data_IF_756415644540
#
_entry.id   IF_756415644540
#
_cell.length_a   1.000
_cell.length_b   1.000
_cell.length_c   1.000
_cell.angle_alpha   90.00
_cell.angle_beta   90.00
_cell.angle_gamma   90.00
#
_symmetry.space_group_name_H-M   'P 1'
#
loop_
_entity.id
_entity.type
_entity.pdbx_description
1 polymer ?
#
# COMPACT_ATOMS: atom_id res chain seq x y z
N UNK A 1 -8.66 -23.00 16.02
CA UNK A 1 -7.16 -22.42 16.53
C UNK A 1 -5.87 -22.05 15.80
N UNK A 2 -6.01 -20.48 14.84
CA UNK A 2 -5.03 -20.22 14.42
C UNK A 2 -5.40 -18.89 15.15
N UNK A 3 -7.04 -18.09 15.67
CA UNK A 3 -7.00 -16.84 16.58
C UNK A 3 -5.93 -16.99 17.90
N UNK A 4 -5.57 -17.63 18.62
CA UNK A 4 -4.69 -17.91 19.80
C UNK A 4 -2.95 -17.72 19.58
N UNK A 5 -2.63 -17.95 18.63
CA UNK A 5 -1.44 -18.10 18.33
C UNK A 5 -0.99 -16.70 18.59
N UNK A 6 -1.56 -15.87 18.52
CA UNK A 6 -0.40 -14.01 18.19
C UNK A 6 -1.32 -12.80 19.15
N UNK A 7 -2.16 -12.92 20.20
CA UNK A 7 -2.46 -11.89 20.80
C UNK A 7 -2.09 -10.98 21.25
N UNK A 8 -0.79 -11.42 21.79
CA UNK A 8 0.51 -10.77 22.26
C UNK A 8 0.82 -9.81 21.43
N UNK A 9 1.10 -10.24 20.66
CA UNK A 9 1.64 -9.32 19.18
C UNK A 9 0.76 -8.29 18.78
N UNK A 10 -0.85 -8.89 18.67
CA UNK A 10 -1.94 -7.91 18.76
C UNK A 10 -1.81 -7.08 19.44
N UNK A 11 -1.74 -7.05 20.83
CA UNK A 11 -1.63 -6.10 21.74
C UNK A 11 -0.27 -4.92 21.95
N UNK A 12 0.74 -5.72 21.53
CA UNK A 12 1.90 -5.52 20.67
C UNK A 12 1.91 -4.19 19.70
N UNK A 13 1.07 -4.41 18.78
CA UNK A 13 0.62 -3.36 17.61
C UNK A 13 -0.15 -2.56 17.98
N UNK A 14 -1.37 -2.80 18.81
CA UNK A 14 -2.06 -1.22 19.32
C UNK A 14 -1.69 -0.71 20.28
N UNK A 15 -0.27 -1.04 21.08
CA UNK A 15 0.95 -0.42 22.12
C UNK A 15 1.50 0.74 20.69
N UNK A 16 2.01 0.17 19.87
CA UNK A 16 2.93 0.74 18.80
C UNK A 16 2.06 2.15 18.17
N UNK A 17 0.95 1.75 18.21
CA UNK A 17 -0.20 2.85 17.35
C UNK A 17 -0.63 3.74 18.99
N UNK A 18 -0.59 3.30 19.65
CA UNK A 18 -1.06 4.30 20.66
C UNK A 18 0.25 5.16 21.12
N UNK A 19 1.40 4.46 21.11
CA UNK A 19 2.47 5.36 21.43
C UNK A 19 3.92 5.64 20.35
N UNK A 20 2.86 5.53 18.89
CA UNK A 20 3.82 5.97 18.00
C UNK A 20 5.39 7.25 18.08
N UNK A 21 5.09 8.08 18.68
CA UNK A 21 5.50 9.41 19.30
C UNK A 21 7.25 8.85 19.59
N UNK A 22 6.43 8.02 20.50
CA UNK A 22 7.59 7.48 22.05
C UNK A 22 9.28 6.90 21.46
N UNK A 23 9.62 7.10 22.42
CA UNK A 23 11.05 5.78 22.33
C UNK A 23 10.57 4.42 22.39
N UNK A 24 10.12 3.57 20.65
CA UNK A 24 10.11 2.14 20.93
C UNK A 24 11.01 1.15 20.62
N UNK A 25 12.25 1.06 21.77
CA UNK A 25 13.22 0.00 21.31
C UNK A 25 12.87 -1.26 21.25
N UNK A 26 13.56 -2.58 20.39
CA UNK A 26 13.01 -4.01 20.50
C UNK A 26 13.05 -4.42 21.64
N UNK A 27 14.11 -4.04 22.73
CA UNK A 27 13.82 -4.29 24.34
C UNK A 27 12.17 -4.07 24.84
N UNK A 28 11.40 -2.53 24.51
CA UNK A 28 10.16 -2.18 24.80
C UNK A 28 9.23 -3.28 24.68
N UNK A 29 9.07 -2.84 23.11
CA UNK A 29 8.43 -4.38 22.54
C UNK A 29 8.40 -5.64 22.59
N UNK A 30 9.60 -5.91 22.68
CA UNK A 30 9.50 -7.44 23.29
C UNK A 30 9.23 -7.46 24.96
N UNK A 31 9.37 -6.34 26.01
CA UNK A 31 9.03 -6.46 27.37
C UNK A 31 7.52 -6.40 27.33
N UNK A 32 7.21 -5.78 26.37
CA UNK A 32 5.17 -5.68 26.69
C UNK A 32 5.11 -7.24 26.22
N UNK A 33 5.01 -7.67 25.22
CA UNK A 33 4.76 -9.11 25.30
C UNK A 33 5.62 -10.46 26.16
N UNK A 34 6.16 -10.05 26.98
CA UNK A 34 6.46 -10.84 27.83
C UNK A 34 7.80 -11.46 27.63
N UNK A 35 8.36 -11.27 25.92
CA UNK A 35 9.28 -12.16 25.12
C UNK A 35 10.62 -11.91 25.41
N UNK A 36 11.67 -12.38 25.43
CA UNK A 36 13.24 -12.20 24.99
C UNK A 36 13.02 -10.97 23.57
N UNK A 37 13.90 -10.00 23.04
CA UNK A 37 13.72 -10.02 22.47
C UNK A 37 13.99 -10.68 20.56
N UNK A 38 14.64 -11.58 20.70
CA UNK A 38 15.07 -12.04 19.69
C UNK A 38 13.55 -12.90 18.97
N UNK A 39 13.12 -13.53 20.77
CA UNK A 39 11.77 -14.46 19.68
C UNK A 39 10.54 -13.81 19.38
N UNK A 40 10.48 -12.34 20.37
CA UNK A 40 9.23 -11.39 20.14
C UNK A 40 9.78 -11.01 18.53
N UNK A 41 10.81 -11.03 17.73
CA UNK A 41 11.32 -10.16 16.69
C UNK A 41 10.69 -11.22 15.99
N UNK A 42 10.99 -12.45 15.87
CA UNK A 42 10.63 -13.74 15.15
C UNK A 42 9.81 -13.87 14.73
N UNK A 43 8.53 -14.15 16.18
CA UNK A 43 6.81 -14.24 16.32
C UNK A 43 6.57 -13.16 15.23
N UNK A 44 6.82 -11.58 15.81
CA UNK A 44 6.27 -10.30 15.20
C UNK A 44 6.56 -10.15 13.48
N UNK A 45 8.12 -10.55 13.01
CA UNK A 45 7.64 -11.42 11.61
C UNK A 45 7.07 -12.37 10.88
N UNK A 46 6.87 -13.31 11.74
CA UNK A 46 5.81 -14.56 11.44
C UNK A 46 4.59 -14.36 11.15
N UNK A 47 3.94 -13.56 11.89
CA UNK A 47 2.69 -12.40 12.30
C UNK A 47 2.24 -11.35 11.01
N UNK A 48 3.69 -10.54 10.96
CA UNK A 48 3.44 -9.13 10.31
C UNK A 48 3.94 -8.94 8.80
N UNK A 49 5.23 -10.16 8.46
CA UNK A 49 5.73 -9.92 7.19
C UNK A 49 6.81 -9.33 7.64
N UNK A 50 7.08 -8.15 8.44
CA UNK A 50 7.90 -6.95 8.76
C UNK A 50 8.70 -7.05 9.86
N UNK A 51 9.83 -6.75 10.24
CA UNK A 51 10.33 -6.69 11.48
C UNK A 51 9.99 -5.63 12.46
N UNK A 52 10.03 -5.85 13.44
CA UNK A 52 9.18 -4.94 14.33
C UNK A 52 9.60 -3.93 14.49
N UNK A 53 10.53 -3.09 14.12
CA UNK A 53 11.62 -1.85 14.44
C UNK A 53 11.21 -1.16 12.70
N UNK A 54 11.14 -1.83 11.70
CA UNK A 54 10.84 -1.50 10.23
C UNK A 54 9.31 -1.27 10.18
N UNK A 55 8.45 -2.20 10.83
CA UNK A 55 6.70 -1.72 11.01
C UNK A 55 6.57 -0.12 12.16
N UNK A 56 7.30 0.09 13.01
CA UNK A 56 7.46 1.71 13.69
C UNK A 56 7.72 2.35 12.94
N UNK A 57 8.89 2.27 11.85
CA UNK A 57 9.48 3.33 11.03
C UNK A 57 8.73 3.48 9.90
N UNK A 58 7.59 2.69 9.42
CA UNK A 58 6.41 2.37 8.69
C UNK A 58 5.62 3.25 8.95
N UNK A 59 5.05 3.12 10.05
CA UNK A 59 4.03 3.45 10.50
C UNK A 59 3.94 4.96 11.33
N UNK A 60 5.69 5.26 11.21
CA UNK A 60 5.91 6.48 11.42
C UNK A 60 5.96 7.87 10.03
N UNK A 61 6.27 6.61 9.37
CA UNK A 61 6.03 7.67 7.45
C UNK A 61 4.83 7.89 7.38
N UNK A 62 3.68 7.34 7.93
CA UNK A 62 2.24 6.60 7.62
C UNK A 62 1.51 8.21 8.42
N UNK A 63 2.40 8.53 9.72
CA UNK A 63 1.81 9.52 10.23
C UNK A 63 2.56 11.26 10.17
N UNK A 64 3.57 10.85 9.52
CA UNK A 64 4.48 12.11 8.87
C UNK A 64 3.37 12.98 7.31
N UNK A 65 2.61 11.41 6.57
CA UNK A 65 1.33 12.14 5.66
C UNK A 65 0.52 12.85 5.98
N UNK A 66 0.02 12.53 7.27
CA UNK A 66 -0.86 13.14 8.01
C UNK A 66 -0.63 14.47 9.20
N UNK A 67 0.56 14.63 9.27
CA UNK A 67 1.06 15.83 9.72
C UNK A 67 1.87 16.84 8.61
N UNK A 68 2.04 16.47 7.35
CA UNK A 68 1.85 16.97 5.91
C UNK A 68 0.29 17.89 5.44
N UNK A 69 -0.25 17.18 5.31
CA UNK A 69 -1.61 17.53 5.34
C UNK A 69 -2.40 17.87 6.43
N UNK A 70 -2.58 17.95 7.60
CA UNK A 70 -3.57 18.04 8.64
C UNK A 70 -2.79 19.39 9.44
N UNK A 71 -1.21 20.08 9.10
CA UNK A 71 -0.86 21.03 10.01
C UNK A 71 0.18 21.83 8.88
N UNK A 72 0.48 22.81 9.56
CA UNK A 72 1.88 23.72 9.12
C UNK A 72 2.81 23.63 9.70
N UNK A 73 3.36 22.40 9.83
CA UNK A 73 4.75 22.59 10.73
C UNK A 73 5.42 22.65 9.44
N UNK A 74 6.83 22.48 9.65
CA UNK A 74 7.86 22.56 8.46
C UNK A 74 8.22 21.41 8.44
N UNK A 75 8.78 20.90 6.88
CA UNK A 75 9.20 19.37 6.77
C UNK A 75 9.96 19.32 7.17
N UNK A 76 11.23 20.01 8.41
CA UNK A 76 12.05 19.50 9.21
C UNK A 76 11.43 19.62 10.43
N UNK A 77 10.44 19.77 10.92
CA UNK A 77 9.85 19.46 12.48
C UNK A 77 8.33 18.50 12.50
N UNK A 78 8.33 18.33 10.57
CA UNK A 78 7.77 16.54 10.60
C UNK A 78 8.41 15.71 10.90
N UNK A 79 9.82 16.01 10.46
CA UNK A 79 10.78 14.56 10.23
C UNK A 79 11.43 14.63 11.73
N UNK A 80 11.63 15.58 12.56
CA UNK A 80 12.06 15.67 14.24
C UNK A 80 10.85 14.84 15.23
N UNK A 81 10.00 14.87 14.73
CA UNK A 81 8.02 14.77 15.31
C UNK A 81 7.93 13.27 15.50
N UNK A 82 8.41 12.60 13.83
CA UNK A 82 8.13 11.19 13.79
C UNK A 82 9.65 10.49 14.23
N UNK A 83 10.47 11.39 15.25
CA UNK A 83 11.80 10.74 15.22
C UNK A 83 12.58 10.39 14.21
N UNK A 84 12.93 11.02 13.14
CA UNK A 84 14.10 10.77 12.24
C UNK A 84 14.96 12.21 12.87
N UNK A 85 16.27 11.92 12.81
CA UNK A 85 17.34 12.53 13.56
C UNK A 85 17.98 13.72 12.10
N UNK A 86 17.68 13.39 11.17
CA UNK A 86 17.78 14.71 10.44
C UNK A 86 16.70 14.81 8.89
N UNK A 87 16.79 15.92 8.64
CA UNK A 87 16.01 16.34 7.51
C UNK A 87 16.16 15.62 6.05
N UNK A 88 17.72 15.53 6.01
CA UNK A 88 18.04 15.38 4.81
C UNK A 88 17.77 13.13 4.60
N UNK A 89 17.88 12.68 5.68
CA UNK A 89 17.47 11.41 6.12
C UNK A 89 15.80 11.38 5.62
N UNK A 90 15.02 12.12 6.38
CA UNK A 90 14.08 12.00 6.57
C UNK A 90 13.30 12.23 5.05
N UNK A 91 13.65 13.22 4.13
CA UNK A 91 13.49 13.60 2.82
C UNK A 91 13.41 12.61 1.87
N UNK A 92 15.03 11.50 2.15
CA UNK A 92 15.17 10.71 1.07
C UNK A 92 14.57 9.64 1.54
N UNK A 93 14.47 9.23 2.83
CA UNK A 93 13.10 7.45 3.00
C UNK A 93 11.69 8.12 2.26
N UNK A 94 11.20 9.25 2.93
CA UNK A 94 9.90 9.70 2.36
C UNK A 94 9.91 9.85 1.08
N UNK A 95 10.17 10.20 0.49
CA UNK A 95 10.58 10.30 -1.05
C UNK A 95 10.71 9.01 -1.83
N UNK A 96 11.45 7.89 -1.12
CA UNK A 96 11.77 6.51 -1.75
C UNK A 96 10.44 5.77 -1.47
N UNK A 97 9.30 5.94 -0.08
CA UNK A 97 8.49 5.17 -0.12
C UNK A 97 7.12 5.35 -0.35
N UNK A 98 7.23 6.80 -0.42
CA UNK A 98 5.88 7.70 -0.57
C UNK A 98 5.65 7.98 -2.44
N UNK A 99 6.84 7.97 -2.81
CA UNK A 99 7.37 8.05 -4.47
C UNK A 99 7.04 9.46 -4.69
N UNK A 100 6.99 10.37 -4.06
CA UNK A 100 6.71 12.23 -4.08
C UNK A 100 7.38 12.40 -2.50
N UNK A 101 8.25 13.81 -3.17
CA UNK A 101 8.68 14.21 -1.40
C UNK A 101 8.15 15.23 -0.81
N UNK A 102 8.37 15.25 0.55
CA UNK A 102 7.10 16.04 1.22
C UNK A 102 6.55 16.86 1.17
N UNK A 103 7.48 18.09 0.55
CA UNK A 103 6.89 19.00 -0.20
C UNK A 103 6.07 19.24 -1.48
N UNK A 104 5.62 17.71 -2.09
CA UNK A 104 5.04 17.61 -3.13
C UNK A 104 4.15 17.01 -2.48
N UNK A 105 4.19 16.19 -1.45
CA UNK A 105 3.01 15.44 -0.84
C UNK A 105 2.03 16.46 -0.51
N UNK A 106 2.49 17.38 0.20
CA UNK A 106 1.34 18.83 1.29
C UNK A 106 0.52 19.46 -0.19
N UNK A 107 0.97 19.89 -1.29
CA UNK A 107 0.26 20.37 -1.63
C UNK A 107 -0.28 19.54 -3.02
N UNK A 108 -0.30 18.57 -2.98
CA UNK A 108 -0.63 17.35 -3.92
C UNK A 108 -1.84 17.21 -3.94
N UNK A 109 -3.05 17.91 -2.91
CA UNK A 109 -3.96 17.61 -2.62
C UNK A 109 -5.41 17.46 -4.17
N UNK A 110 -5.05 18.92 -4.65
CA UNK A 110 -5.80 19.24 -5.47
C UNK A 110 -5.34 18.72 -7.08
N UNK A 111 -3.59 18.10 -7.41
CA UNK A 111 -3.36 17.03 -8.30
C UNK A 111 -4.35 16.10 -8.08
N UNK A 112 -4.28 15.36 -6.69
CA UNK A 112 -5.17 14.16 -6.51
C UNK A 112 -6.57 13.82 -6.89
N UNK A 113 -6.90 15.15 -6.54
CA UNK A 113 -8.55 15.58 -6.76
C UNK A 113 -8.58 15.55 -8.37
N UNK A 114 -7.83 16.08 -8.79
CA UNK A 114 -7.79 15.91 -10.45
C UNK A 114 -7.71 14.89 -11.48
N UNK A 115 -6.66 13.98 -10.73
CA UNK A 115 -6.15 12.41 -11.01
C UNK A 115 -7.86 11.65 -10.93
N UNK A 116 -8.29 11.79 -9.73
CA UNK A 116 -9.53 10.77 -9.43
C UNK A 116 -10.68 11.20 -10.02
N UNK A 117 -11.29 12.27 -10.27
CA UNK A 117 -12.05 13.15 -11.65
C UNK A 117 -11.76 12.89 -12.46
N UNK A 118 -10.21 12.45 -13.47
CA UNK A 118 -10.54 12.22 -14.81
C UNK A 118 -10.47 10.79 -14.69
N UNK A 119 -9.95 9.55 -14.13
CA UNK A 119 -10.48 8.58 -13.41
C UNK A 119 -12.02 8.09 -13.68
N UNK A 120 -12.66 9.23 -13.21
CA UNK A 120 -14.22 9.05 -13.02
C UNK A 120 -14.87 9.05 -14.34
N UNK A 121 -14.43 10.05 -15.35
CA UNK A 121 -14.58 10.15 -16.57
C UNK A 121 -14.19 9.46 -17.15
N UNK A 122 -13.16 8.55 -17.13
CA UNK A 122 -12.61 7.56 -18.41
C UNK A 122 -14.27 6.18 -18.74
N UNK A 123 -14.76 6.28 -17.82
CA UNK A 123 -15.94 5.28 -17.52
C UNK A 123 -15.53 3.71 -17.08
N UNK A 124 -16.07 3.21 -17.49
CA UNK A 124 -15.27 1.57 -17.17
C UNK A 124 -14.71 1.05 -18.34
N UNK A 125 -13.09 1.41 -18.00
CA UNK A 125 -11.71 1.04 -18.29
C UNK A 125 -11.94 -0.57 -18.16
N UNK A 126 -12.38 -1.58 -18.63
CA UNK A 126 -12.00 -2.98 -18.77
C UNK A 126 -11.47 -2.67 -19.28
N UNK A 127 -9.51 -3.10 -19.15
CA UNK A 127 -8.66 -3.30 -20.27
C UNK A 127 -9.16 -5.23 -20.25
N UNK A 128 -9.45 -5.36 -21.46
CA UNK A 128 -9.51 -6.86 -22.42
C UNK A 128 -8.37 -7.39 -22.00
N UNK A 129 -8.13 -8.00 -21.29
CA UNK A 129 -6.98 -9.03 -20.63
C UNK A 129 -7.40 -10.21 -20.89
N UNK A 130 -6.47 -10.69 -22.43
CA UNK A 130 -6.46 -12.15 -22.94
C UNK A 130 -5.69 -12.37 -21.73
N UNK A 131 -6.77 -13.21 -20.89
CA UNK A 131 -6.35 -14.34 -19.46
C UNK A 131 -6.08 -15.79 -20.65
N UNK A 132 -5.16 -15.88 -21.14
CA UNK A 132 -4.78 -17.01 -22.08
C UNK A 132 -3.69 -18.33 -21.73
N UNK A 133 -3.56 -17.64 -19.87
CA UNK A 133 -2.77 -18.49 -19.33
C UNK A 133 -1.22 -18.61 -19.44
N UNK A 134 -0.79 -17.40 -19.65
CA UNK A 134 0.80 -17.28 -20.10
C UNK A 134 1.62 -17.78 -18.87
N UNK A 135 2.54 -18.11 -19.36
CA UNK A 135 3.35 -18.84 -18.50
C UNK A 135 4.28 -17.44 -17.85
N UNK A 136 4.15 -16.03 -18.13
CA UNK A 136 4.46 -14.77 -17.72
C UNK A 136 3.27 -13.61 -16.81
N UNK A 137 1.69 -15.03 -16.65
CA UNK A 137 0.98 -14.03 -16.28
C UNK A 137 0.51 -13.95 -15.04
N UNK A 138 0.32 -12.76 -14.03
CA UNK A 138 -0.62 -13.49 -13.09
C UNK A 138 -1.85 -12.41 -12.94
N UNK A 139 -2.92 -13.73 -12.90
CA UNK A 139 -4.52 -13.21 -12.76
C UNK A 139 -4.77 -13.46 -11.77
N UNK A 140 -6.32 -12.90 -11.27
CA UNK A 140 -7.59 -12.80 -10.55
C UNK A 140 -8.53 -12.30 -10.64
N UNK A 141 -9.25 -12.54 -9.26
CA UNK A 141 -10.84 -11.56 -9.41
C UNK A 141 -10.54 -10.62 -8.27
N UNK A 142 -10.87 -9.74 -7.72
CA UNK A 142 -11.42 -8.55 -6.85
C UNK A 142 -12.16 -8.82 -6.41
N UNK A 143 -12.41 -9.24 -5.23
CA UNK A 143 -13.68 -8.83 -4.39
C UNK A 143 -13.90 -8.17 -3.11
N UNK A 144 -15.21 -7.62 -2.44
CA UNK A 144 -15.33 -6.87 -1.65
C UNK A 144 -15.42 -7.44 -0.67
N UNK A 145 -15.27 -7.31 1.19
CA UNK A 145 -15.94 -8.30 1.80
C UNK A 145 -17.55 -7.10 2.53
N UNK A 146 -17.69 -5.36 1.92
CA UNK A 146 -18.43 -4.58 2.26
C UNK A 146 -18.87 -3.81 0.25
N UNK A 147 -20.08 -3.56 0.70
CA UNK A 147 -20.35 -2.74 -0.79
C UNK A 147 -19.44 -1.38 -1.06
N UNK A 148 -18.57 -1.89 -2.44
CA UNK A 148 -17.87 -1.16 -3.10
C UNK A 148 -18.11 -0.20 -4.42
N UNK A 149 -18.32 0.44 -4.50
CA UNK A 149 -17.81 1.47 -5.74
C UNK A 149 -17.02 2.44 -6.28
N UNK A 150 -15.94 2.41 -6.85
CA UNK A 150 -14.56 3.41 -7.11
C UNK A 150 -13.70 2.18 -7.89
N UNK A 151 -12.82 2.95 -7.76
CA UNK A 151 -11.21 2.65 -8.47
C UNK A 151 -10.42 1.50 -7.02
N UNK A 152 -9.89 0.73 -7.49
CA UNK A 152 -8.99 -0.23 -7.33
C UNK A 152 -7.76 -0.20 -8.00
N UNK A 153 -6.72 -0.05 -6.70
CA UNK A 153 -4.99 -0.12 -6.90
C UNK A 153 -4.71 -1.15 -6.49
N UNK A 154 -4.32 -2.00 -7.72
CA UNK A 154 -3.93 -2.79 -7.11
C UNK A 154 -2.02 -3.35 -7.91
N UNK A 155 -1.01 -4.09 -7.00
CA UNK A 155 0.04 -4.19 -7.57
C UNK A 155 0.60 -5.48 -6.79
N UNK A 156 2.02 -5.57 -7.38
CA UNK A 156 2.77 -6.90 -6.83
C UNK A 156 4.42 -5.55 -6.20
N UNK A 157 4.23 -6.13 -4.90
CA UNK A 157 5.57 -5.79 -4.00
C UNK A 157 6.72 -6.54 -4.23
N UNK A 158 7.71 -6.41 -3.97
CA UNK A 158 8.96 -6.63 -3.80
C UNK A 158 8.75 -6.95 -1.89
N UNK A 159 8.46 -6.39 -1.06
CA UNK A 159 8.51 -6.48 -0.28
C UNK A 159 6.86 -6.86 0.59
N UNK A 160 6.39 -7.36 1.14
CA UNK A 160 5.49 -7.83 2.31
C UNK A 160 4.44 -6.06 3.04
N UNK A 161 4.92 -4.85 2.42
CA UNK A 161 4.57 -3.81 2.37
C UNK A 161 4.15 -2.90 1.53
N UNK A 162 3.04 -1.77 0.89
CA UNK A 162 3.12 -1.06 -0.13
C UNK A 162 3.96 -0.03 0.28
N UNK A 163 5.16 0.17 -0.35
CA UNK A 163 6.23 0.87 -0.75
C UNK A 163 6.86 1.13 -1.60
N UNK A 164 7.24 2.40 -2.19
CA UNK A 164 7.41 2.95 -3.61
C UNK A 164 6.34 2.28 -4.37
N UNK A 165 6.83 2.24 -6.23
CA UNK A 165 5.98 2.02 -7.41
C UNK A 165 5.97 0.64 -7.18
N UNK A 166 4.62 -0.31 -7.23
CA UNK A 166 5.11 -1.25 -7.52
C UNK A 166 5.29 -2.13 -8.42
N UNK A 167 5.94 -2.96 -9.18
CA UNK A 167 7.19 -3.67 -10.01
C UNK A 167 5.90 -3.92 -11.02
N UNK A 168 5.05 -4.32 -10.82
CA UNK A 168 3.34 -4.30 -11.54
C UNK A 168 2.63 -3.78 -10.78
N UNK A 169 1.68 -2.99 -11.73
CA UNK A 169 1.08 -1.74 -11.13
C UNK A 169 -0.45 -1.70 -12.02
N UNK A 170 -2.01 -1.86 -11.73
CA UNK A 170 -2.72 -1.43 -12.71
C UNK A 170 -3.88 -0.83 -11.84
N UNK A 171 -4.61 -0.44 -12.23
CA UNK A 171 -5.79 0.25 -11.70
C UNK A 171 -7.23 -0.53 -12.32
N UNK A 172 -8.28 -0.95 -11.44
CA UNK A 172 -9.49 -1.38 -11.62
C UNK A 172 -10.53 -0.32 -11.68
N UNK A 173 -11.60 0.14 -12.61
CA UNK A 173 -12.82 0.76 -12.40
C UNK A 173 -14.03 0.50 -11.52
N UNK A 174 -13.82 -0.85 -11.32
CA UNK A 174 -14.92 -1.82 -10.61
C UNK A 174 -14.20 -2.94 -10.14
N UNK A 175 -15.07 -3.72 -9.07
CA UNK A 175 -14.20 -4.77 -8.91
C UNK A 175 -14.74 -6.00 -10.02
N UNK A 176 -13.95 -7.31 -10.38
CA UNK A 176 -13.89 -8.22 -10.88
C UNK A 176 -12.20 -8.16 -11.34
N UNK A 177 -12.00 -8.56 -12.72
CA UNK A 177 -10.90 -9.49 -12.93
C UNK A 177 -9.70 -8.50 -13.14
N UNK A 178 -8.07 -8.69 -13.04
CA UNK A 178 -6.92 -8.19 -13.38
C UNK A 178 -6.32 -9.24 -13.97
N UNK A 179 -5.11 -8.60 -14.46
CA UNK A 179 -3.93 -9.32 -15.29
C UNK A 179 -2.67 -8.23 -15.30
N UNK A 180 -1.29 -9.26 -14.58
CA UNK A 180 0.17 -8.73 -14.93
C UNK A 180 0.79 -9.52 -15.52
N UNK A 181 1.21 -8.88 -17.21
CA UNK A 181 1.74 -9.68 -18.14
C UNK A 181 3.37 -9.06 -17.89
N UNK A 182 4.00 -10.02 -19.07
CA UNK A 182 5.44 -10.17 -18.72
C UNK A 182 6.30 -10.66 -17.22
N UNK A 183 5.44 -10.62 -16.39
CA UNK A 183 6.26 -10.68 -15.01
C UNK A 183 6.93 -11.63 -15.15
N UNK A 184 8.31 -11.22 -14.78
CA UNK A 184 9.89 -11.53 -14.77
C UNK A 184 9.96 -12.65 -13.04
N UNK A 185 10.50 -14.22 -13.69
CA UNK A 185 10.84 -14.77 -12.49
C UNK A 185 11.10 -13.53 -11.26
N UNK A 186 10.61 -14.15 -9.86
CA UNK A 186 10.55 -13.58 -8.92
C UNK A 186 9.74 -13.98 -7.41
N UNK A 187 10.27 -12.88 -6.43
CA UNK A 187 8.88 -13.52 -5.16
C UNK A 187 8.57 -12.05 -5.30
N UNK A 188 7.34 -11.85 -4.99
CA UNK A 188 5.99 -10.88 -4.99
C UNK A 188 5.38 -10.92 -3.65
N UNK A 189 4.76 -9.96 -3.35
CA UNK A 189 3.66 -9.69 -2.72
C UNK A 189 2.22 -8.66 -3.37
N UNK A 190 1.37 -9.45 -3.36
CA UNK A 190 0.25 -8.91 -3.92
C UNK A 190 -0.87 -8.21 -2.96
N UNK A 191 -0.94 -7.23 -3.47
CA UNK A 191 -1.80 -5.56 -2.53
C UNK A 191 -2.41 -4.81 -3.63
N UNK A 192 -3.83 -4.54 -2.92
CA UNK A 192 -4.99 -3.50 -3.66
C UNK A 192 -5.13 -2.85 -2.36
N UNK A 193 -6.01 -1.38 -2.41
CA UNK A 193 -6.30 -0.77 -2.07
C UNK A 193 -7.26 0.13 -2.83
N UNK A 194 -8.86 0.41 -2.41
CA UNK A 194 -9.85 0.83 -2.92
C UNK A 194 -9.94 2.84 -2.68
N UNK A 195 -9.95 3.58 -3.45
CA UNK A 195 -11.22 4.52 -3.45
C UNK A 195 -12.52 4.79 -3.90
N UNK A 196 -12.94 4.90 -3.21
CA UNK A 196 -14.47 5.17 -3.04
C UNK A 196 -14.57 6.32 -3.70
N UNK A 197 -15.65 6.23 -4.87
CA UNK A 197 -16.17 7.78 -5.67
C UNK A 197 -16.78 8.77 -5.18
N UNK A 198 -17.17 8.58 -3.51
CA UNK A 198 -17.55 9.45 -2.75
C UNK A 198 -16.36 10.08 -1.82
N UNK A 199 -15.19 9.86 -1.95
CA UNK A 199 -13.87 9.95 -1.06
C UNK A 199 -13.28 11.45 -1.48
N UNK A 200 -12.96 11.88 -0.47
CA UNK A 200 -12.11 13.72 -0.86
C UNK A 200 -10.94 12.80 -1.03
N UNK A 201 -10.06 14.24 -1.72
CA UNK A 201 -8.31 13.86 -2.00
C UNK A 201 -7.44 14.03 -0.46
N UNK A 202 -8.09 14.26 0.18
CA UNK A 202 -7.36 14.67 1.40
C UNK A 202 -7.29 13.12 2.66
N UNK A 203 -8.76 12.30 2.71
CA UNK A 203 -9.13 11.11 2.80
C UNK A 203 -8.21 9.57 2.33
N UNK A 204 -8.17 9.75 0.83
CA UNK A 204 -7.72 8.58 0.28
C UNK A 204 -5.65 8.84 0.04
N UNK A 205 -5.39 9.93 0.33
CA UNK A 205 -4.23 10.38 0.53
C UNK A 205 -3.94 9.81 2.18
N UNK A 206 -4.65 9.51 3.02
CA UNK A 206 -4.60 9.57 4.29
C UNK A 206 -4.44 7.61 4.41
N UNK A 207 -5.46 7.15 3.32
CA UNK A 207 -5.72 6.00 3.47
C UNK A 207 -6.44 5.16 4.48
N UNK A 208 -7.07 5.89 5.74
CA UNK A 208 -7.37 5.79 6.85
C UNK A 208 -8.51 4.47 7.14
N UNK A 209 -9.18 4.76 5.88
CA UNK A 209 -10.56 3.95 5.32
C UNK A 209 -10.76 3.32 4.26
N UNK A 210 -9.40 3.46 3.32
CA UNK A 210 -9.58 2.45 2.40
C UNK A 210 -9.71 1.24 2.53
N UNK A 211 -10.31 0.46 1.67
CA UNK A 211 -10.72 -1.14 1.67
C UNK A 211 -9.05 -1.44 1.59
N UNK A 212 -8.43 -2.29 1.82
CA UNK A 212 -7.16 -3.02 1.08
C UNK A 212 -7.21 -4.45 1.49
N UNK A 213 -6.35 -5.17 1.05
CA UNK A 213 -6.32 -6.94 1.47
C UNK A 213 -4.37 -6.75 0.83
N UNK A 214 -3.54 -7.57 1.25
CA UNK A 214 -2.95 -8.13 1.47
C UNK A 214 -2.97 -9.73 0.92
N UNK A 215 -1.75 -10.26 0.17
CA UNK A 215 -1.34 -11.54 -0.01
C UNK A 215 -0.41 -11.99 1.42
N UNK A 216 -1.40 -13.06 2.27
CA UNK A 216 -0.39 -13.92 3.49
C UNK A 216 0.67 -14.58 2.90
N UNK A 217 0.41 -15.00 1.73
CA UNK A 217 2.04 -15.78 1.55
C UNK A 217 2.95 -14.67 0.01
N UNK A 218 3.81 -14.86 -0.47
CA UNK A 218 4.54 -14.71 -1.28
C UNK A 218 3.99 -15.19 -2.69
N UNK A 219 3.94 -14.74 -3.49
CA UNK A 219 3.79 -15.15 -4.94
C UNK A 219 5.11 -15.56 -5.51
N UNK A 220 5.35 -17.16 -6.14
CA UNK A 220 6.17 -16.99 -6.72
C UNK A 220 6.11 -17.18 -7.90
N UNK A 221 6.76 -16.65 -9.03
CA UNK A 221 6.91 -17.04 -10.61
C UNK A 221 8.46 -17.02 -10.93
N UNK A 222 8.13 -18.62 -11.59
CA UNK A 222 9.50 -19.25 -11.56
C UNK A 222 9.07 -19.28 -13.48
N UNK A 223 10.45 -19.60 -13.62
CA UNK A 223 10.86 -19.28 -15.48
C UNK A 223 9.34 -20.22 -16.21
N UNK A 224 8.80 -20.97 -16.16
CA UNK A 224 8.20 -21.88 -16.53
C UNK A 224 6.72 -22.32 -14.99
N UNK A 225 6.71 -21.07 -14.27
CA UNK A 225 5.48 -21.58 -13.07
C UNK A 225 3.84 -20.90 -13.91
N UNK A 226 2.91 -21.93 -13.98
CA UNK A 226 1.79 -21.10 -13.76
C UNK A 226 1.32 -20.56 -12.58
N UNK A 227 1.11 -19.16 -12.27
CA UNK A 227 0.99 -18.88 -10.60
C UNK A 227 -0.82 -18.53 -10.95
N UNK A 228 -1.08 -19.37 -9.47
CA UNK A 228 -2.49 -20.14 -9.68
C UNK A 228 -3.63 -18.72 -9.57
N UNK A 229 -4.67 -18.27 -9.91
CA UNK A 229 -5.48 -17.33 -10.36
C UNK A 229 -5.71 -16.97 -8.87
N UNK A 230 -5.57 -15.74 -8.35
CA UNK A 230 -5.77 -15.27 -7.19
C UNK A 230 -7.49 -14.47 -6.76
N UNK A 231 -7.58 -15.24 -5.56
CA UNK A 231 -8.36 -14.54 -5.19
C UNK A 231 -8.65 -13.51 -4.07
N UNK A 232 -8.84 -12.04 -4.49
CA UNK A 232 -8.05 -11.00 -4.00
C UNK A 232 -9.80 -10.18 -2.64
N UNK A 233 -9.39 -10.51 -1.78
CA UNK A 233 -10.40 -10.00 -1.32
C UNK A 233 -10.01 -8.75 -0.37
N UNK A 234 -11.15 -7.42 -0.66
CA UNK A 234 -10.70 -6.09 -0.49
C UNK A 234 -11.61 -6.18 1.05
N UNK A 235 -10.83 -5.77 2.49
CA UNK A 235 -11.65 -5.85 3.65
C UNK A 235 -11.08 -4.22 4.01
N UNK A 236 -12.03 -4.06 5.51
CA UNK A 236 -12.18 -2.83 6.15
C UNK A 236 -10.81 -2.85 6.73
N UNK A 237 -9.84 -1.95 7.04
CA UNK A 237 -8.45 -2.02 8.20
C UNK A 237 -8.11 -3.02 9.03
N UNK A 238 -7.48 -3.38 9.02
CA UNK A 238 -7.02 -4.73 10.32
C UNK A 238 -5.55 -4.26 10.79
N UNK A 239 -5.37 -5.11 11.81
CA UNK A 239 -4.23 -4.34 12.83
C UNK A 239 -2.88 -4.90 12.22
N UNK A 240 -3.38 -6.32 11.62
CA UNK A 240 -2.27 -7.04 10.86
C UNK A 240 -2.11 -6.73 9.70
N UNK A 241 -2.54 -4.98 9.06
CA UNK A 241 -2.30 -5.03 8.19
C UNK A 241 -0.88 -3.92 7.66
N UNK A 242 -0.18 -3.87 7.04
CA UNK A 242 0.58 -3.09 6.98
C UNK A 242 0.42 -1.56 6.56
N UNK A 243 1.68 -0.14 6.73
CA UNK A 243 0.89 0.92 6.83
C UNK A 243 0.81 0.80 4.74
N UNK A 244 -0.17 1.90 4.40
CA UNK A 244 0.35 2.64 2.80
C UNK A 244 0.81 3.33 2.79
N UNK A 245 2.18 3.37 2.60
CA UNK A 245 3.15 4.00 2.49
C UNK A 245 2.76 4.87 1.02
N UNK A 246 2.73 3.93 0.07
CA UNK A 246 3.15 4.77 -1.55
C UNK A 246 1.83 6.19 -1.88
N UNK A 247 2.02 6.37 -2.07
CA UNK A 247 1.39 7.96 -2.67
C UNK A 247 0.04 7.46 -3.52
N UNK A 248 -1.00 7.27 -3.53
CA UNK A 248 -2.08 6.49 -4.30
C UNK A 248 -2.09 7.94 -5.64
N UNK A 249 -2.37 8.77 -5.69
CA UNK A 249 -1.94 10.14 -6.28
C UNK A 249 -0.92 9.94 -7.43
N UNK A 250 -0.23 9.47 -7.10
CA UNK A 250 1.15 8.97 -7.72
C UNK A 250 0.88 7.36 -8.68
N UNK A 251 0.05 7.15 -8.05
CA UNK A 251 -0.27 5.12 -8.69
C UNK A 251 -1.55 5.73 -9.48
N UNK A 252 -1.74 6.90 -9.80
CA UNK A 252 -3.19 7.27 -10.47
C UNK A 252 -2.70 7.92 -11.88
N UNK A 253 -1.93 8.73 -11.54
CA UNK A 253 -0.91 9.06 -12.22
C UNK A 253 -0.26 8.41 -13.30
N UNK A 254 0.08 7.73 -12.88
CA UNK A 254 1.10 6.34 -13.30
C UNK A 254 0.46 5.75 -14.74
N UNK A 255 -0.84 5.44 -14.26
CA UNK A 255 -1.73 4.88 -15.15
C UNK A 255 -2.35 5.77 -15.83
N UNK A 256 -2.84 6.80 -15.79
CA UNK A 256 -3.30 7.81 -16.56
C UNK A 256 -2.27 7.75 -17.44
N UNK A 257 -0.63 8.65 -17.13
CA UNK A 257 -0.40 8.47 -18.18
C UNK A 257 0.07 7.47 -19.36
N UNK A 258 -0.38 6.05 -19.15
CA UNK A 258 0.03 4.99 -19.82
C UNK A 258 -1.51 5.09 -20.95
N UNK A 259 -2.59 5.56 -20.04
CA UNK A 259 -3.95 4.76 -21.13
C UNK A 259 -4.61 6.62 -21.62
N UNK A 260 -4.29 7.03 -21.84
CA UNK A 260 -4.26 8.51 -22.02
C UNK A 260 -4.09 8.55 -23.49
N UNK A 261 -2.58 8.34 -23.72
CA UNK A 261 -2.17 8.27 -24.95
C UNK A 261 -2.62 7.52 -25.71
N UNK A 262 -3.26 5.92 -25.66
CA UNK A 262 -3.86 5.02 -26.08
C UNK A 262 -5.07 5.58 -26.77
N UNK A 263 -5.96 6.14 -25.58
CA UNK A 263 -7.73 6.46 -26.52
C UNK A 263 -7.02 7.66 -27.23
N UNK A 264 -6.54 8.40 -27.09
CA UNK A 264 -6.50 9.32 -28.66
C UNK A 264 -5.98 8.50 -29.91
N UNK A 265 -5.17 7.38 -29.56
CA UNK A 265 -4.94 6.85 -30.84
C UNK A 265 -5.99 5.39 -31.49
N UNK A 266 -7.18 5.46 -30.54
CA UNK A 266 -8.14 4.83 -30.96
C UNK A 266 -9.57 5.91 -31.56
N UNK A 267 -9.30 7.32 -31.56
CA UNK A 267 -10.61 8.11 -31.92
C UNK A 267 -9.97 9.00 -33.45
N UNK A 268 -8.93 8.64 -34.06
CA UNK A 268 -8.49 9.35 -35.42
C UNK A 268 -9.16 8.42 -36.39
N UNK A 269 -10.41 8.43 -36.98
CA UNK A 269 -11.21 8.13 -38.16
C UNK A 269 -9.80 6.99 -39.33
#
# INVERSE_FOLDING_TARGET
MAFERYAEIDEVIKYIHQNIYDPLPLSALAGHAAYSPYHFARLFKERMGLSPLYYVSALRLQKAKDLLLRTNMSIRDVGLEIGQQSLGTFTTRFTEKVGMTPSEFRNSEPLADHHFHSLQRLGQWNADFPANGRQDQISGTVHAEVPFEGIILIGLFAKPIPEGLPLYGTLLSSLGDFCFTDVKPGIYYLMATSVSWGMKAADFMLTETTLRTRSRNPLFVGPHSIVPHQQVMLHEPRLDDPPILISLPVLMNNFLSKVLPGIKRQQTP
#
